data_IF_925829006151
#
_entry.id   IF_925829006151
#
_cell.length_a   1.000
_cell.length_b   1.000
_cell.length_c   1.000
_cell.angle_alpha   90.00
_cell.angle_beta   90.00
_cell.angle_gamma   90.00
#
_symmetry.space_group_name_H-M   'P 1'
#
loop_
_entity.id
_entity.type
_entity.pdbx_description
1 polymer ?
#
# COMPACT_ATOMS: atom_id res chain seq x y z
N UNK A 1 -36.66 22.98 34.16
CA UNK A 1 -37.11 22.71 33.05
C UNK A 1 -36.86 21.06 32.63
N UNK A 2 -37.53 19.97 32.47
CA UNK A 2 -36.41 18.57 32.40
C UNK A 2 -35.81 18.61 30.56
N UNK A 3 -34.59 18.40 30.42
CA UNK A 3 -33.60 18.60 28.98
C UNK A 3 -34.47 17.66 28.28
N UNK A 4 -35.07 18.04 26.49
CA UNK A 4 -35.47 17.44 25.87
C UNK A 4 -34.21 16.14 25.09
N UNK A 5 -34.40 14.41 25.91
CA UNK A 5 -33.72 13.56 25.59
C UNK A 5 -34.27 12.77 23.83
N UNK A 6 -33.15 13.12 23.18
CA UNK A 6 -33.04 12.74 22.07
C UNK A 6 -32.33 11.53 21.76
N UNK A 7 -33.11 10.52 21.48
CA UNK A 7 -32.72 9.04 21.18
C UNK A 7 -32.11 8.89 19.66
N UNK A 8 -31.39 8.11 19.62
CA UNK A 8 -30.83 8.08 18.23
C UNK A 8 -30.91 6.61 18.07
N UNK A 9 -31.99 6.13 16.78
CA UNK A 9 -31.84 4.85 16.60
C UNK A 9 -31.74 4.67 15.43
N UNK A 10 -30.81 3.09 14.61
CA UNK A 10 -30.68 2.60 13.48
C UNK A 10 -31.85 2.53 12.80
N UNK A 11 -32.05 3.28 11.21
CA UNK A 11 -32.88 3.15 10.83
C UNK A 11 -32.94 2.31 9.40
N UNK A 12 -31.64 2.29 8.74
CA UNK A 12 -31.46 1.46 8.08
C UNK A 12 -30.19 0.50 8.44
N UNK A 13 -30.36 -1.00 7.52
CA UNK A 13 -28.94 -2.04 7.49
C UNK A 13 -28.79 -2.14 5.87
N UNK A 14 -27.54 -1.56 5.66
CA UNK A 14 -26.91 -1.89 4.25
C UNK A 14 -28.36 -1.02 3.30
N UNK A 15 -29.23 -1.93 3.12
CA UNK A 15 -30.27 -1.03 1.92
C UNK A 15 -31.69 -1.30 2.59
N UNK A 16 -32.24 -1.87 3.36
CA UNK A 16 -33.20 -2.49 3.90
C UNK A 16 -33.40 -1.85 5.67
N UNK A 17 -34.87 -1.24 5.32
CA UNK A 17 -35.53 -0.29 6.58
C UNK A 17 -35.42 -1.67 7.18
N UNK A 18 -35.14 -1.00 9.29
CA UNK A 18 -35.27 -2.01 9.99
C UNK A 18 -36.54 -2.49 10.52
N UNK A 19 -37.25 -1.11 10.22
CA UNK A 19 -38.91 -1.33 10.82
C UNK A 19 -40.01 -1.20 9.71
N UNK A 20 -40.94 -1.60 9.73
CA UNK A 20 -42.28 -1.30 9.04
C UNK A 20 -42.60 0.04 9.12
N UNK A 21 -43.75 0.40 8.45
CA UNK A 21 -44.36 1.66 8.33
C UNK A 21 -45.17 1.72 9.38
N UNK A 22 -45.57 0.35 10.34
CA UNK A 22 -46.25 0.56 11.81
C UNK A 22 -45.03 0.52 12.70
N UNK A 23 -43.57 1.08 12.58
CA UNK A 23 -42.50 0.98 13.50
C UNK A 23 -41.88 -0.06 14.21
N UNK A 24 -42.61 -1.13 13.73
CA UNK A 24 -42.65 -3.03 14.19
C UNK A 24 -41.24 -2.83 13.25
N UNK A 25 -40.32 -3.86 14.10
CA UNK A 25 -39.13 -4.07 13.66
C UNK A 25 -39.39 -5.36 12.52
N UNK A 26 -38.66 -5.46 11.35
CA UNK A 26 -38.60 -6.53 10.39
C UNK A 26 -38.02 -7.55 9.98
N UNK A 27 -36.92 -7.45 11.36
CA UNK A 27 -35.30 -7.90 11.44
C UNK A 27 -34.93 -8.87 12.27
N UNK A 28 -34.95 -9.63 12.47
CA UNK A 28 -34.29 -10.73 13.78
C UNK A 28 -32.92 -10.56 14.12
N UNK A 29 -33.05 -10.79 15.31
CA UNK A 29 -31.33 -10.55 16.25
C UNK A 29 -30.60 -11.73 15.33
N UNK A 30 -30.93 -12.74 15.05
CA UNK A 30 -29.77 -13.76 14.00
C UNK A 30 -29.79 -12.89 12.52
N UNK A 31 -30.85 -12.26 11.90
CA UNK A 31 -30.28 -11.54 10.91
C UNK A 31 -29.71 -10.78 10.72
N UNK A 32 -29.39 -9.55 12.20
CA UNK A 32 -28.90 -8.80 12.07
C UNK A 32 -26.99 -9.02 12.11
N UNK A 33 -26.98 -10.53 13.41
CA UNK A 33 -25.76 -11.54 13.07
C UNK A 33 -25.26 -11.63 11.69
N UNK A 34 -26.26 -12.36 11.08
CA UNK A 34 -25.61 -12.41 9.73
C UNK A 34 -25.23 -11.58 8.59
N UNK A 35 -25.61 -10.40 8.93
CA UNK A 35 -25.68 -9.15 7.78
C UNK A 35 -24.45 -8.43 8.70
N UNK A 36 -23.92 -8.59 9.82
CA UNK A 36 -22.76 -8.43 10.43
C UNK A 36 -21.44 -9.35 10.18
N UNK A 37 -21.92 -10.37 10.01
CA UNK A 37 -20.99 -11.23 9.88
C UNK A 37 -20.54 -11.07 8.63
N UNK A 38 -21.52 -10.71 7.54
CA UNK A 38 -21.03 -11.01 6.16
C UNK A 38 -20.51 -9.52 5.47
N UNK A 39 -20.69 -8.70 6.42
CA UNK A 39 -19.92 -7.23 6.43
C UNK A 39 -18.89 -7.43 6.96
N UNK A 40 -18.21 -8.40 7.93
CA UNK A 40 -16.76 -8.34 8.37
C UNK A 40 -16.38 -9.59 6.93
N UNK A 41 -16.73 -10.15 6.82
CA UNK A 41 -15.93 -10.83 6.13
C UNK A 41 -15.50 -10.41 4.71
N UNK A 42 -16.64 -9.34 4.22
CA UNK A 42 -15.99 -8.76 3.42
C UNK A 42 -15.09 -7.73 3.45
N UNK A 43 -15.27 -7.01 4.66
CA UNK A 43 -13.56 -6.12 4.92
C UNK A 43 -12.55 -6.97 4.97
N UNK A 44 -12.58 -8.17 5.25
CA UNK A 44 -11.59 -8.81 5.51
C UNK A 44 -10.80 -9.68 3.83
N UNK A 45 -11.92 -9.62 3.12
CA UNK A 45 -11.83 -9.82 1.95
C UNK A 45 -10.97 -8.74 0.86
N UNK A 46 -11.55 -7.39 1.05
CA UNK A 46 -11.42 -6.42 0.71
C UNK A 46 -9.33 -5.63 1.11
N UNK A 47 -9.16 -6.43 2.57
CA UNK A 47 -8.18 -6.37 3.02
C UNK A 47 -7.00 -6.87 2.52
N UNK A 48 -7.41 -8.35 2.32
CA UNK A 48 -6.21 -9.55 1.92
C UNK A 48 -6.43 -8.68 0.01
N UNK A 49 -7.19 -8.62 -0.23
CA UNK A 49 -6.93 -8.02 -2.13
C UNK A 49 -5.81 -6.93 -1.90
N UNK A 50 -6.16 -6.09 -1.11
CA UNK A 50 -5.32 -5.12 -0.88
C UNK A 50 -3.62 -5.20 -0.43
N UNK A 51 -3.57 -6.37 0.05
CA UNK A 51 -2.24 -6.77 0.60
C UNK A 51 -1.34 -7.65 -0.68
N UNK A 52 -2.26 -7.99 -1.22
CA UNK A 52 -1.79 -8.66 -2.56
C UNK A 52 -1.56 -8.05 -3.66
N UNK A 53 -2.13 -6.63 -3.90
CA UNK A 53 -1.84 -5.66 -4.80
C UNK A 53 -0.26 -4.93 -4.31
N UNK A 54 -0.37 -4.58 -2.78
CA UNK A 54 0.54 -3.72 -2.10
C UNK A 54 1.66 -4.93 -2.35
N UNK A 55 1.66 -6.12 -2.34
CA UNK A 55 3.23 -6.72 -2.69
C UNK A 55 3.64 -7.07 -3.39
N UNK A 56 2.77 -6.90 -5.02
CA UNK A 56 2.83 -6.73 -6.13
C UNK A 56 3.36 -5.72 -6.65
N UNK A 57 3.25 -4.34 -6.05
CA UNK A 57 4.03 -3.36 -6.33
C UNK A 57 5.67 -3.67 -5.56
N UNK A 58 5.34 -3.52 -4.49
CA UNK A 58 6.67 -3.83 -3.40
C UNK A 58 7.96 -4.69 -4.02
N UNK A 59 7.13 -6.17 -4.71
CA UNK A 59 8.20 -7.20 -5.89
C UNK A 59 8.33 -6.11 -6.75
N UNK A 60 7.98 -5.49 -7.54
CA UNK A 60 7.88 -5.17 -8.94
C UNK A 60 9.02 -3.79 -8.48
N UNK A 61 9.06 -2.94 -7.52
CA UNK A 61 9.80 -2.02 -6.73
C UNK A 61 11.25 -2.39 -6.66
N UNK A 62 10.84 -3.53 -5.46
CA UNK A 62 12.15 -4.41 -5.40
C UNK A 62 13.03 -5.09 -6.28
N UNK A 63 12.03 -4.97 -7.39
CA UNK A 63 13.44 -5.45 -8.67
C UNK A 63 13.96 -4.24 -9.48
N UNK A 64 12.91 -3.03 -9.39
CA UNK A 64 13.80 -2.00 -10.02
C UNK A 64 14.89 -1.35 -9.46
N UNK A 65 15.07 -1.77 -8.02
CA UNK A 65 15.88 -1.24 -7.36
C UNK A 65 17.14 -1.80 -6.73
N UNK A 66 17.00 -3.22 -6.88
CA UNK A 66 17.45 -4.25 -7.44
C UNK A 66 18.83 -3.89 -8.96
N UNK A 67 18.02 -3.59 -10.03
CA UNK A 67 18.52 -3.43 -10.75
C UNK A 67 19.26 -1.94 -10.80
N UNK A 68 18.66 -1.10 -10.54
CA UNK A 68 19.61 0.01 -10.46
C UNK A 68 20.71 -0.06 -9.61
N UNK A 69 20.78 -0.71 -8.13
CA UNK A 69 22.20 -0.97 -7.26
C UNK A 69 23.24 -1.53 -7.80
N UNK A 70 22.75 -2.58 -9.11
CA UNK A 70 23.80 -3.24 -9.99
C UNK A 70 24.10 -2.22 -10.89
N UNK A 71 23.56 -1.90 -11.49
CA UNK A 71 24.54 -0.33 -12.30
C UNK A 71 25.17 0.37 -11.73
N UNK A 72 24.52 0.46 -10.28
CA UNK A 72 25.32 1.28 -9.63
C UNK A 72 26.83 0.92 -9.35
N UNK A 73 26.59 -0.32 -8.57
CA UNK A 73 28.03 -0.98 -8.41
C UNK A 73 28.96 -1.32 -9.75
N UNK A 74 28.64 -1.16 -10.95
CA UNK A 74 29.16 -1.43 -12.18
C UNK A 74 29.61 -0.21 -12.53
N UNK A 75 29.24 1.10 -11.86
CA UNK A 75 29.80 2.62 -11.99
C UNK A 75 31.02 2.45 -11.30
N UNK A 76 30.52 2.08 -10.02
CA UNK A 76 31.68 2.29 -8.39
C UNK A 76 32.82 1.31 -9.37
N UNK A 77 32.46 0.29 -9.95
CA UNK A 77 34.30 -0.27 -10.10
C UNK A 77 34.78 0.55 -10.62
N UNK A 78 33.99 0.91 -12.20
CA UNK A 78 34.47 1.89 -13.52
C UNK A 78 35.33 2.64 -12.77
N UNK A 79 34.76 3.48 -12.00
CA UNK A 79 34.82 4.94 -11.22
C UNK A 79 36.31 4.60 -10.15
N UNK A 80 36.59 3.78 -9.41
CA UNK A 80 37.74 3.07 -9.07
C UNK A 80 38.98 3.01 -10.06
N UNK A 81 38.69 2.10 -11.33
CA UNK A 81 39.73 2.03 -12.03
C UNK A 81 39.74 3.16 -13.23
N UNK A 82 39.30 3.92 -12.83
CA UNK A 82 39.51 5.59 -13.90
C UNK A 82 40.57 6.10 -12.62
N UNK A 83 40.04 6.10 -11.40
CA UNK A 83 40.55 6.94 -10.55
C UNK A 83 42.09 6.68 -10.34
N UNK A 84 42.16 5.02 -10.18
CA UNK A 84 43.57 4.21 -10.03
C UNK A 84 44.55 4.70 -11.74
N UNK A 85 44.36 4.82 -12.60
CA UNK A 85 44.43 5.03 -14.42
C UNK A 85 44.87 6.85 -14.11
N UNK A 86 44.04 7.65 -13.53
CA UNK A 86 44.15 9.17 -13.00
C UNK A 86 45.28 9.27 -12.60
N UNK A 87 45.30 8.64 -11.20
CA UNK A 87 46.76 8.99 -9.95
C UNK A 87 47.95 8.30 -10.63
N UNK A 88 48.34 7.20 -11.58
CA UNK A 88 49.02 6.69 -12.03
C UNK A 88 49.91 7.32 -13.21
N UNK A 89 49.09 8.70 -13.90
CA UNK A 89 48.75 9.08 -15.07
C UNK A 89 50.47 10.36 -14.49
N UNK A 90 51.54 9.90 -15.63
CA UNK A 90 52.67 11.22 -16.29
C UNK A 90 52.27 12.17 -16.80
N UNK A 91 52.07 12.95 -16.96
CA UNK A 91 52.15 13.70 -18.19
C UNK A 91 53.47 14.12 -18.77
N UNK A 92 54.59 13.80 -18.02
CA UNK A 92 55.62 14.46 -18.37
C UNK A 92 56.49 13.13 -19.66
N UNK A 93 56.18 12.08 -19.75
CA UNK A 93 56.38 11.09 -20.38
C UNK A 93 55.88 11.50 -21.77
N UNK A 94 55.00 12.06 -22.15
CA UNK A 94 54.11 12.36 -23.37
C UNK A 94 55.58 13.21 -24.28
N UNK A 95 56.07 12.63 -24.79
CA UNK A 95 57.58 13.38 -25.32
C UNK A 95 56.32 14.20 -26.64
N UNK A 96 56.65 16.07 -26.41
CA UNK A 96 55.97 17.08 -27.33
C UNK A 96 57.03 17.06 -28.72
N UNK A 97 56.91 16.15 -30.09
CA UNK A 97 57.91 16.57 -30.98
C UNK A 97 57.69 17.63 -31.49
N UNK A 98 58.72 18.33 -31.14
CA UNK A 98 59.05 19.66 -31.50
C UNK A 98 59.22 19.62 -33.51
#
# INVERSE_FOLDING_TARGET
MPFVQRFVEPKYLSRTNLFDEDGNPKVTVEELQAVTNNTLCNALRQLASLVLVANDIFTELGGQLQTINKRSDAIKVKLNVLEEKVVKFDPKEVTVRK
#
